data_IF_153439488477
#
_entry.id   IF_153439488477
#
_cell.length_a   1.000
_cell.length_b   1.000
_cell.length_c   1.000
_cell.angle_alpha   90.00
_cell.angle_beta   90.00
_cell.angle_gamma   90.00
#
_symmetry.space_group_name_H-M   'P 1'
#
loop_
_entity.id
_entity.type
_entity.pdbx_description
1 polymer ?
#
# COMPACT_ATOMS: atom_id res chain seq x y z
N UNK A 1 10.37 -3.57 -49.76
CA UNK A 1 9.81 -2.06 -48.92
C UNK A 1 9.46 -2.89 -47.65
N UNK A 2 9.94 -2.69 -46.65
CA UNK A 2 9.42 -2.98 -45.36
C UNK A 2 9.05 -1.30 -44.91
N UNK A 3 7.95 -1.34 -44.52
CA UNK A 3 7.46 0.18 -43.78
C UNK A 3 7.60 -0.05 -42.06
N UNK A 4 8.34 0.29 -41.07
CA UNK A 4 8.50 0.58 -39.64
C UNK A 4 7.38 0.88 -39.01
N UNK A 5 6.92 0.26 -38.16
CA UNK A 5 5.67 0.36 -37.18
C UNK A 5 6.26 1.72 -36.05
N UNK A 6 5.66 2.57 -35.45
CA UNK A 6 6.26 3.59 -34.37
C UNK A 6 6.11 2.99 -33.08
N UNK A 7 6.95 3.46 -32.33
CA UNK A 7 7.26 3.46 -30.88
C UNK A 7 6.47 3.37 -30.49
N UNK A 8 5.50 2.25 -29.15
CA UNK A 8 4.71 2.41 -28.63
C UNK A 8 5.13 3.02 -26.96
N UNK A 9 4.68 4.36 -27.24
CA UNK A 9 4.77 5.19 -25.47
C UNK A 9 3.81 4.96 -24.21
N UNK A 10 4.56 3.81 -23.78
CA UNK A 10 4.09 3.55 -22.28
C UNK A 10 3.81 4.71 -21.03
N UNK A 11 3.86 4.78 -20.23
CA UNK A 11 3.46 6.31 -19.84
C UNK A 11 4.74 6.54 -18.74
N UNK A 12 5.59 7.52 -19.24
CA UNK A 12 7.13 8.07 -18.80
C UNK A 12 7.19 8.34 -17.44
N UNK A 13 6.48 8.48 -16.63
CA UNK A 13 6.06 8.94 -15.12
C UNK A 13 6.21 8.11 -13.81
N UNK A 14 6.13 6.94 -14.05
CA UNK A 14 6.05 6.48 -12.82
C UNK A 14 7.48 5.27 -12.00
N UNK A 15 8.45 5.48 -12.85
CA UNK A 15 10.32 4.75 -12.75
C UNK A 15 10.69 6.50 -12.06
N UNK A 16 10.56 7.29 -12.43
CA UNK A 16 11.51 8.58 -12.57
C UNK A 16 11.58 8.99 -10.76
N UNK A 17 10.43 8.97 -9.65
CA UNK A 17 10.56 9.11 -8.72
C UNK A 17 11.58 8.52 -7.58
N UNK A 18 12.04 7.04 -8.10
CA UNK A 18 12.59 6.06 -7.80
C UNK A 18 14.20 5.62 -8.19
N UNK A 19 14.21 5.94 -9.70
CA UNK A 19 15.32 6.27 -10.60
C UNK A 19 16.08 7.13 -10.45
N UNK A 20 15.65 8.31 -9.14
CA UNK A 20 16.73 9.35 -9.10
C UNK A 20 17.89 9.31 -7.73
N UNK A 21 17.35 7.43 -7.00
CA UNK A 21 18.25 6.93 -6.51
C UNK A 21 19.29 5.82 -7.99
N UNK A 22 19.81 6.85 -8.20
CA UNK A 22 20.73 5.95 -9.37
C UNK A 22 21.45 5.85 -8.07
N UNK A 23 21.78 4.62 -7.85
CA UNK A 23 22.78 3.40 -7.14
C UNK A 23 24.13 3.80 -8.45
N UNK A 24 25.01 4.38 -7.72
CA UNK A 24 26.16 4.13 -8.47
C UNK A 24 26.83 2.64 -8.55
N UNK A 25 26.97 2.18 -9.56
CA UNK A 25 27.88 0.67 -9.87
C UNK A 25 28.95 0.95 -9.08
N UNK A 26 29.74 0.27 -7.86
CA UNK A 26 31.06 0.30 -7.21
C UNK A 26 32.12 -0.24 -8.36
N UNK A 27 32.53 0.76 -8.83
CA UNK A 27 33.83 0.00 -9.29
C UNK A 27 34.68 -0.67 -7.95
N UNK A 28 35.97 -1.51 -8.42
CA UNK A 28 36.45 -2.64 -6.62
C UNK A 28 37.39 -1.87 -6.36
N UNK A 29 37.49 -1.61 -5.61
CA UNK A 29 38.06 -0.50 -4.28
C UNK A 29 39.20 -1.49 -3.74
N UNK A 30 40.49 -1.38 -4.31
CA UNK A 30 41.25 -1.76 -3.63
C UNK A 30 41.50 -1.25 -2.22
N UNK A 31 42.31 -2.20 -1.32
CA UNK A 31 42.35 -2.09 0.00
C UNK A 31 43.62 -0.93 0.04
N UNK A 32 43.49 0.11 1.30
CA UNK A 32 44.38 0.11 1.37
C UNK A 32 43.77 0.72 2.91
N UNK A 33 44.62 0.74 4.52
CA UNK A 33 43.92 1.11 5.38
C UNK A 33 44.44 2.83 6.01
N UNK A 34 43.27 3.82 6.78
CA UNK A 34 42.98 4.33 7.08
C UNK A 34 42.82 4.58 8.55
N UNK A 35 43.64 4.74 9.88
CA UNK A 35 43.31 5.66 11.36
C UNK A 35 42.34 5.12 11.82
N UNK A 36 42.63 4.92 12.88
CA UNK A 36 41.91 4.60 14.67
C UNK A 36 41.27 6.19 15.18
N UNK A 37 40.31 6.32 15.00
CA UNK A 37 39.59 7.02 16.22
C UNK A 37 39.73 6.65 17.17
N UNK A 38 39.97 7.53 18.26
CA UNK A 38 39.82 6.90 19.97
C UNK A 38 38.41 6.71 20.08
N UNK A 39 37.95 5.19 20.51
CA UNK A 39 36.75 4.95 21.33
C UNK A 39 36.87 5.50 22.79
N UNK A 40 35.41 6.50 23.34
CA UNK A 40 34.84 6.42 24.42
C UNK A 40 34.90 4.93 25.00
N UNK A 41 35.23 4.97 26.25
CA UNK A 41 34.83 3.74 26.52
C UNK A 41 33.29 3.80 27.20
N UNK A 42 32.56 2.23 27.12
CA UNK A 42 31.16 2.28 27.29
C UNK A 42 30.72 2.40 29.12
N UNK A 43 29.69 2.79 28.92
CA UNK A 43 29.04 2.85 30.71
C UNK A 43 29.02 1.20 30.72
N UNK A 44 29.06 1.23 32.24
CA UNK A 44 28.84 0.27 33.12
C UNK A 44 27.33 -0.27 32.96
N UNK A 45 27.02 -1.87 32.44
CA UNK A 45 25.76 -1.80 32.67
C UNK A 45 25.38 -2.30 34.20
N UNK A 46 24.05 -2.03 34.50
CA UNK A 46 23.56 -2.33 35.43
C UNK A 46 23.16 -4.07 36.04
N UNK A 47 23.49 -4.56 37.23
CA UNK A 47 23.46 -5.40 37.59
C UNK A 47 22.03 -5.87 37.42
N UNK A 48 22.23 -7.59 37.08
CA UNK A 48 20.45 -8.10 36.82
C UNK A 48 19.59 -8.56 38.27
N UNK A 49 18.26 -8.30 38.07
CA UNK A 49 17.51 -8.95 39.15
C UNK A 49 17.62 -10.18 39.65
N UNK A 50 16.78 -10.48 40.67
CA UNK A 50 17.12 -11.56 41.31
C UNK A 50 16.41 -12.73 40.46
N UNK A 51 16.75 -14.39 39.45
CA UNK A 51 16.08 -14.96 39.55
C UNK A 51 15.29 -15.99 40.20
N UNK A 52 14.32 -15.76 40.25
CA UNK A 52 13.23 -17.04 41.39
C UNK A 52 12.97 -18.55 39.79
N UNK A 53 13.40 -19.39 40.16
CA UNK A 53 13.41 -20.83 39.95
C UNK A 53 11.87 -21.19 39.82
N UNK A 54 11.23 -21.46 38.60
CA UNK A 54 9.96 -21.62 38.78
C UNK A 54 9.80 -22.62 37.17
N UNK A 55 9.08 -23.95 37.31
CA UNK A 55 8.67 -24.38 36.04
C UNK A 55 8.28 -24.39 34.96
N UNK A 56 8.81 -24.48 33.68
CA UNK A 56 8.19 -25.57 32.82
C UNK A 56 7.35 -25.24 31.92
N UNK A 57 7.28 -24.05 30.57
CA UNK A 57 6.04 -24.79 30.18
C UNK A 57 6.32 -24.04 28.67
N UNK A 58 6.74 -24.82 27.58
CA UNK A 58 6.78 -24.28 26.54
C UNK A 58 5.77 -22.86 25.54
N UNK A 59 6.59 -22.37 25.79
CA UNK A 59 5.83 -20.97 24.94
C UNK A 59 7.39 -19.73 24.16
N UNK A 60 7.57 -20.96 23.30
CA UNK A 60 8.91 -19.94 22.96
C UNK A 60 9.09 -18.53 22.18
N UNK A 61 7.83 -18.56 21.25
CA UNK A 61 7.70 -17.37 20.12
C UNK A 61 6.86 -16.04 20.66
N UNK A 62 5.98 -16.36 21.65
CA UNK A 62 5.52 -15.38 22.65
C UNK A 62 6.44 -14.48 23.73
N UNK A 63 7.15 -15.69 24.28
CA UNK A 63 8.24 -14.50 25.13
C UNK A 63 9.16 -13.30 24.31
N UNK A 64 10.05 -13.96 23.04
CA UNK A 64 10.48 -13.30 22.06
C UNK A 64 10.06 -11.89 21.61
N UNK A 65 8.93 -12.22 20.89
CA UNK A 65 8.39 -10.81 20.63
C UNK A 65 8.23 -9.67 21.59
N UNK A 66 7.54 -10.58 22.84
CA UNK A 66 7.51 -9.23 24.19
C UNK A 66 8.71 -8.74 24.41
N UNK A 67 9.80 -9.74 24.44
CA UNK A 67 11.52 -8.69 24.98
C UNK A 67 11.80 -8.08 23.97
N UNK A 68 11.48 -8.22 22.49
CA UNK A 68 11.72 -7.26 21.30
C UNK A 68 10.95 -6.09 21.71
N UNK A 69 9.56 -6.04 21.77
CA UNK A 69 8.78 -5.09 22.03
C UNK A 69 8.91 -4.06 23.46
N UNK A 70 9.66 -4.69 24.19
CA UNK A 70 10.13 -4.39 25.50
C UNK A 70 11.31 -3.35 25.25
N UNK A 71 12.31 -3.88 24.68
CA UNK A 71 13.20 -3.37 23.99
C UNK A 71 13.47 -2.04 23.21
N UNK A 72 12.53 -2.32 22.02
CA UNK A 72 11.98 -0.98 21.48
C UNK A 72 11.34 0.06 22.24
N UNK A 73 10.61 -0.62 23.23
CA UNK A 73 9.53 0.74 23.86
C UNK A 73 10.32 1.29 24.93
N UNK A 74 11.50 1.19 25.27
CA UNK A 74 12.88 1.69 25.92
C UNK A 74 13.81 1.83 25.05
N UNK A 75 14.06 2.03 23.86
CA UNK A 75 14.66 2.62 22.88
C UNK A 75 13.77 4.02 22.56
N UNK A 76 12.89 3.79 22.53
CA UNK A 76 11.76 5.21 22.08
C UNK A 76 11.94 6.06 23.39
N UNK A 77 11.99 5.59 24.79
CA UNK A 77 12.60 6.22 25.72
C UNK A 77 13.94 7.69 25.73
N UNK A 78 14.58 6.68 24.63
CA UNK A 78 16.20 7.21 24.90
C UNK A 78 16.37 8.30 23.67
N UNK A 79 15.10 7.75 23.06
CA UNK A 79 15.64 8.49 21.35
C UNK A 79 14.18 9.77 21.35
N UNK A 80 14.54 10.58 21.23
CA UNK A 80 12.97 11.72 21.04
C UNK A 80 12.86 11.81 19.57
N UNK A 81 13.58 11.34 18.86
CA UNK A 81 13.17 11.80 17.05
C UNK A 81 11.95 10.29 17.13
N UNK A 82 12.87 8.96 17.71
CA UNK A 82 12.23 7.43 17.67
C UNK A 82 10.90 7.64 17.90
N UNK A 83 10.47 8.54 19.47
CA UNK A 83 9.96 8.44 19.95
C UNK A 83 8.39 8.77 19.69
N UNK A 84 9.11 10.36 18.37
CA UNK A 84 8.21 11.05 17.71
C UNK A 84 7.69 10.22 16.54
N UNK A 85 8.22 9.55 15.87
CA UNK A 85 7.87 8.12 14.90
C UNK A 85 6.28 7.71 15.59
N UNK A 86 7.13 6.85 16.44
CA UNK A 86 6.49 5.71 17.35
C UNK A 86 4.83 6.39 17.32
N UNK A 87 4.89 7.44 18.12
CA UNK A 87 3.53 8.49 18.70
C UNK A 87 2.89 8.22 16.73
N UNK A 88 3.43 9.12 16.03
CA UNK A 88 2.70 9.31 14.72
C UNK A 88 2.29 7.59 14.41
N UNK A 89 3.35 6.87 14.46
CA UNK A 89 2.75 5.41 13.61
C UNK A 89 1.46 5.20 14.25
N UNK A 90 1.49 5.73 15.69
CA UNK A 90 0.30 4.58 16.84
C UNK A 90 -1.02 5.70 16.56
N UNK A 91 -0.32 6.48 16.50
CA UNK A 91 -1.79 7.91 15.74
C UNK A 91 -2.25 7.78 14.71
N UNK A 92 -1.62 7.24 13.69
CA UNK A 92 -1.59 6.68 12.26
C UNK A 92 -2.59 5.34 12.10
N UNK A 93 -1.91 4.52 13.34
CA UNK A 93 -2.72 3.26 13.30
C UNK A 93 -4.16 2.93 13.79
N UNK A 94 -4.13 3.38 14.37
CA UNK A 94 -5.34 3.94 15.43
C UNK A 94 -6.69 4.40 14.41
N UNK A 95 -6.36 5.87 13.04
CA UNK A 95 -7.05 6.00 12.72
C UNK A 95 -7.55 5.56 11.88
N UNK A 96 -7.00 4.43 11.42
CA UNK A 96 -7.07 3.96 10.08
C UNK A 96 -7.93 2.54 10.84
N UNK A 97 -7.61 1.76 12.32
CA UNK A 97 -8.66 1.25 12.90
C UNK A 97 -10.09 1.63 12.84
N UNK A 98 -9.87 2.62 13.41
CA UNK A 98 -11.15 3.35 13.76
C UNK A 98 -12.25 3.42 12.15
N UNK A 99 -11.52 4.00 11.28
CA UNK A 99 -11.56 4.42 9.88
C UNK A 99 -12.56 2.56 9.51
N UNK A 100 -11.98 1.69 9.86
CA UNK A 100 -12.22 0.25 9.51
C UNK A 100 -13.10 0.02 10.48
N UNK A 101 -13.23 -0.15 11.54
CA UNK A 101 -14.38 -0.30 12.57
C UNK A 101 -15.57 -0.10 12.39
N UNK A 102 -16.11 1.03 11.91
CA UNK A 102 -17.23 1.81 11.34
C UNK A 102 -17.92 1.72 10.08
N UNK A 103 -17.17 0.73 9.06
CA UNK A 103 -17.62 0.02 8.54
C UNK A 103 -18.51 -0.89 8.73
N UNK A 104 -18.13 -1.58 9.45
CA UNK A 104 -18.15 -3.39 10.14
C UNK A 104 -19.86 -4.08 9.87
N UNK A 105 -20.54 -2.76 10.47
CA UNK A 105 -22.21 -2.89 10.53
C UNK A 105 -22.74 -3.38 9.18
N UNK A 106 -22.12 -3.05 7.81
CA UNK A 106 -22.82 -3.41 6.82
C UNK A 106 -21.80 -4.31 5.60
N UNK A 107 -21.00 -5.66 6.47
CA UNK A 107 -19.95 -6.10 5.60
C UNK A 107 -19.52 -5.32 4.47
N UNK A 108 -19.12 -3.80 4.29
CA UNK A 108 -18.85 -3.52 3.35
C UNK A 108 -17.90 -2.30 3.64
N UNK A 109 -17.17 -1.58 2.77
CA UNK A 109 -16.39 -0.71 3.37
C UNK A 109 -16.73 0.69 2.50
N UNK A 110 -16.88 1.59 3.36
CA UNK A 110 -16.96 3.04 3.25
C UNK A 110 -15.75 3.15 1.87
N UNK A 111 -16.17 4.41 0.94
CA UNK A 111 -15.17 5.04 0.05
C UNK A 111 -14.53 6.08 0.49
N UNK A 112 -15.04 6.37 2.00
CA UNK A 112 -13.97 7.45 2.76
C UNK A 112 -12.96 6.67 3.76
N UNK A 113 -13.83 5.34 4.26
CA UNK A 113 -12.93 4.64 5.28
C UNK A 113 -11.41 4.35 3.84
N UNK A 114 -11.81 3.21 2.86
CA UNK A 114 -10.71 3.21 1.80
C UNK A 114 -9.84 4.30 1.43
N UNK A 115 -10.25 5.35 1.48
CA UNK A 115 -9.37 6.73 0.64
C UNK A 115 -8.70 6.83 1.93
N UNK A 116 -9.29 6.98 3.04
CA UNK A 116 -8.61 7.03 4.72
C UNK A 116 -7.36 6.22 5.02
N UNK A 117 -7.88 4.89 4.54
CA UNK A 117 -6.55 3.85 4.96
C UNK A 117 -5.52 4.37 4.12
N UNK A 118 -6.04 4.31 2.59
CA UNK A 118 -4.62 4.24 1.36
C UNK A 118 -3.87 5.73 1.62
N UNK A 119 -4.31 6.67 2.10
CA UNK A 119 -4.00 8.01 2.13
C UNK A 119 -3.01 7.53 4.07
N UNK A 120 -3.62 7.00 5.01
CA UNK A 120 -2.59 6.48 5.93
C UNK A 120 -1.32 5.66 5.63
N UNK A 121 -1.48 4.38 4.81
CA UNK A 121 -0.14 3.87 4.11
C UNK A 121 0.38 4.82 3.86
N UNK A 122 0.26 5.68 2.32
CA UNK A 122 0.81 6.51 1.44
C UNK A 122 2.18 7.30 2.40
N UNK A 123 1.22 8.11 3.82
CA UNK A 123 1.78 8.87 4.55
C UNK A 123 2.81 8.40 5.42
N UNK A 124 2.74 7.12 5.58
CA UNK A 124 3.77 6.47 6.50
C UNK A 124 4.80 5.89 5.63
N UNK A 125 4.68 5.26 4.27
CA UNK A 125 5.49 5.04 3.25
C UNK A 125 6.57 6.42 2.60
N UNK A 126 5.96 7.64 3.02
CA UNK A 126 6.56 8.94 2.74
C UNK A 126 7.70 8.67 3.75
N UNK A 127 7.31 8.69 5.42
CA UNK A 127 7.98 8.84 6.34
C UNK A 127 8.92 7.79 6.53
N UNK A 128 9.07 6.30 6.22
CA UNK A 128 9.64 5.71 5.81
C UNK A 128 10.85 5.62 5.43
N UNK A 129 10.52 6.27 3.91
CA UNK A 129 11.21 6.73 3.15
C UNK A 129 12.89 7.65 3.22
N UNK A 130 11.82 8.72 3.97
CA UNK A 130 12.63 9.66 4.34
C UNK A 130 13.95 8.89 5.46
N UNK A 131 13.27 8.46 6.35
CA UNK A 131 14.24 7.87 7.75
C UNK A 131 15.33 7.03 7.09
N UNK A 132 15.09 5.97 5.92
CA UNK A 132 15.80 5.20 4.87
C UNK A 132 17.25 5.87 4.32
N UNK A 133 16.82 6.73 3.99
CA UNK A 133 17.31 8.42 2.88
C UNK A 133 18.37 8.87 4.09
N UNK A 134 17.99 9.22 5.33
CA UNK A 134 18.81 10.04 6.79
C UNK A 134 19.65 9.03 7.27
N UNK A 135 19.36 7.58 6.90
CA UNK A 135 20.35 6.81 7.86
C UNK A 135 20.82 5.85 6.47
N UNK A 136 21.05 6.42 5.38
CA UNK A 136 21.61 5.24 3.99
C UNK A 136 22.47 4.91 4.12
N UNK A 137 23.64 5.67 5.04
CA UNK A 137 25.41 4.97 5.20
C UNK A 137 25.29 3.89 5.67
N UNK A 138 24.31 3.92 7.02
CA UNK A 138 24.58 2.83 8.11
C UNK A 138 23.91 1.53 7.67
N UNK A 139 22.82 1.78 7.07
CA UNK A 139 22.06 0.88 6.12
C UNK A 139 23.21 0.16 5.06
N UNK A 140 23.62 0.58 4.20
CA UNK A 140 24.81 0.08 3.37
C UNK A 140 26.14 -0.47 4.21
N UNK A 141 26.06 -0.50 5.52
CA UNK A 141 26.95 -1.11 6.04
C UNK A 141 26.20 -2.28 6.65
N UNK A 142 25.48 -2.77 6.77
CA UNK A 142 24.81 -3.63 7.67
C UNK A 142 23.65 -4.49 6.53
N UNK A 143 24.32 -5.39 6.43
CA UNK A 143 23.53 -6.50 5.59
C UNK A 143 21.78 -6.41 5.61
N UNK A 144 21.91 -7.38 7.29
CA UNK A 144 20.52 -7.14 7.64
C UNK A 144 19.46 -6.27 7.38
N UNK A 145 20.05 -5.05 7.79
CA UNK A 145 19.25 -3.81 7.58
C UNK A 145 18.80 -3.27 6.11
N UNK A 146 20.23 -3.32 5.07
CA UNK A 146 20.03 -3.73 3.76
C UNK A 146 18.57 -4.60 2.97
N UNK A 147 18.83 -5.86 3.45
CA UNK A 147 17.88 -6.58 3.57
C UNK A 147 16.62 -6.47 3.71
N UNK A 148 16.45 -6.13 4.99
CA UNK A 148 14.49 -5.80 5.62
C UNK A 148 14.78 -4.46 4.66
N UNK A 149 14.96 -3.48 4.16
CA UNK A 149 14.84 -2.47 3.29
C UNK A 149 14.52 -3.00 2.32
N UNK A 150 15.21 -3.57 0.99
CA UNK A 150 14.44 -4.11 0.23
C UNK A 150 13.18 -5.05 -0.09
N UNK A 151 12.92 -5.99 1.43
CA UNK A 151 11.93 -6.00 1.84
C UNK A 151 10.23 -5.42 1.96
N UNK A 152 10.98 -4.34 2.21
CA UNK A 152 10.09 -3.31 2.48
C UNK A 152 9.55 -2.57 1.30
N UNK A 153 10.69 -1.99 0.46
CA UNK A 153 10.46 -2.01 -1.08
C UNK A 153 9.36 -2.34 -1.83
N UNK A 154 10.06 -3.86 -1.90
CA UNK A 154 9.38 -4.59 -2.50
C UNK A 154 7.64 -4.94 -2.16
N UNK A 155 7.59 -5.26 -0.98
CA UNK A 155 6.05 -5.10 -0.54
C UNK A 155 5.51 -3.97 -0.77
N UNK A 156 5.76 -2.78 -0.45
CA UNK A 156 5.41 -1.54 -0.56
C UNK A 156 4.89 -1.24 -2.24
N UNK A 157 5.94 -1.60 -2.90
CA UNK A 157 5.44 -1.65 -4.64
C UNK A 157 4.68 -2.88 -5.11
N UNK A 158 4.35 -4.14 -4.39
CA UNK A 158 2.88 -5.11 -4.84
C UNK A 158 1.94 -4.36 -4.01
N UNK A 159 1.53 -3.98 -2.83
CA UNK A 159 0.92 -3.18 -2.37
C UNK A 159 0.52 -1.67 -2.95
N UNK A 160 1.31 -0.88 -3.97
CA UNK A 160 1.04 0.10 -4.89
C UNK A 160 0.34 -0.26 -5.76
N UNK A 161 0.74 -2.09 -6.82
CA UNK A 161 -0.12 -2.36 -7.77
C UNK A 161 -1.20 -3.24 -7.57
N UNK A 162 -1.28 -3.33 -5.93
CA UNK A 162 -2.93 -3.61 -5.83
C UNK A 162 -3.81 -2.15 -6.14
N UNK A 163 -3.40 -1.36 -4.82
CA UNK A 163 -3.96 0.13 -5.05
C UNK A 163 -4.03 0.67 -6.52
N UNK A 164 -3.37 -0.03 -7.66
CA UNK A 164 -3.42 1.34 -9.09
C UNK A 164 -4.47 -0.16 -9.51
N UNK A 165 -4.42 -1.16 -9.36
CA UNK A 165 -5.58 -2.39 -9.88
C UNK A 165 -7.09 -1.99 -9.23
N UNK A 166 -7.20 -1.47 -8.08
CA UNK A 166 -8.30 -1.28 -7.57
C UNK A 166 -8.52 -0.15 -7.65
N UNK A 167 -7.83 0.74 -8.03
CA UNK A 167 -8.25 2.48 -8.74
C UNK A 167 -8.90 2.26 -9.93
N UNK A 168 -8.06 1.21 -11.29
CA UNK A 168 -9.11 1.07 -12.12
C UNK A 168 -10.39 0.25 -12.09
N UNK A 169 -10.48 -0.83 -11.25
CA UNK A 169 -12.07 -1.14 -10.74
C UNK A 169 -13.33 -0.26 -10.42
N UNK A 170 -12.53 0.70 -9.66
CA UNK A 170 -13.55 1.67 -9.19
C UNK A 170 -13.42 2.80 -10.41
N UNK A 171 -13.17 3.32 -11.28
CA UNK A 171 -13.45 4.22 -12.43
C UNK A 171 -14.14 3.33 -13.08
N UNK A 172 -13.70 1.70 -13.75
CA UNK A 172 -15.07 0.74 -14.50
C UNK A 172 -16.31 1.12 -13.50
N UNK A 173 -15.88 0.73 -12.65
CA UNK A 173 -17.51 0.53 -11.65
C UNK A 173 -17.82 1.61 -11.99
N UNK A 174 -17.31 3.43 -11.81
CA UNK A 174 -18.58 4.50 -11.70
C UNK A 174 -18.50 5.06 -13.18
N UNK A 175 -17.96 4.19 -14.27
CA UNK A 175 -18.17 4.83 -15.66
C UNK A 175 -19.60 3.99 -16.06
N UNK A 176 -19.55 2.43 -15.51
CA UNK A 176 -20.95 1.79 -15.80
C UNK A 176 -21.70 2.57 -15.24
N UNK A 177 -21.43 2.95 -14.13
CA UNK A 177 -22.70 3.68 -12.88
C UNK A 177 -23.52 4.95 -13.92
N UNK A 178 -22.54 5.41 -14.32
CA UNK A 178 -22.67 6.96 -14.87
C UNK A 178 -23.66 6.35 -16.25
N UNK A 179 -23.20 5.24 -16.82
CA UNK A 179 -24.11 4.62 -17.98
C UNK A 179 -25.89 4.37 -17.47
N UNK A 180 -25.71 3.37 -16.60
CA UNK A 180 -26.88 3.38 -15.73
C UNK A 180 -27.94 4.98 -15.39
N UNK A 181 -27.13 5.73 -14.52
CA UNK A 181 -27.80 7.50 -15.04
C UNK A 181 -28.47 7.76 -16.22
N UNK A 182 -27.34 7.52 -16.99
CA UNK A 182 -28.07 7.86 -18.47
C UNK A 182 -29.04 7.47 -18.95
N UNK A 183 -29.42 5.66 -18.73
CA UNK A 183 -30.51 5.11 -19.45
C UNK A 183 -31.68 5.90 -18.66
N UNK A 184 -31.32 5.63 -17.06
CA UNK A 184 -32.51 6.60 -16.29
C UNK A 184 -33.30 7.70 -16.92
N UNK A 185 -32.09 8.39 -17.15
CA UNK A 185 -32.94 9.83 -17.67
C UNK A 185 -33.48 9.74 -18.91
N UNK A 186 -32.75 8.58 -20.34
CA UNK A 186 -33.39 8.65 -21.46
C UNK A 186 -35.23 7.54 -20.80
N UNK A 187 -35.13 6.88 -19.91
CA UNK A 187 -36.59 6.19 -19.28
C UNK A 187 -37.18 7.36 -19.23
N UNK A 188 -36.98 8.59 -18.25
CA UNK A 188 -37.60 9.15 -18.08
C UNK A 188 -38.39 10.13 -19.51
N UNK A 189 -36.87 10.73 -20.13
CA UNK A 189 -37.64 11.55 -21.24
C UNK A 189 -38.41 10.67 -22.40
N UNK A 190 -38.36 9.37 -22.59
CA UNK A 190 -38.83 8.49 -23.24
C UNK A 190 -40.20 8.24 -22.78
N UNK A 191 -40.56 8.33 -21.57
CA UNK A 191 -41.83 8.00 -21.34
C UNK A 191 -43.33 8.91 -20.78
N UNK A 192 -42.30 10.16 -20.87
CA UNK A 192 -42.68 11.72 -20.64
C UNK A 192 -43.42 11.89 -22.45
N UNK A 193 -42.80 11.33 -23.24
CA UNK A 193 -43.16 11.59 -24.66
C UNK A 193 -44.24 11.27 -25.22
N UNK A 194 -45.54 11.87 -25.28
CA UNK A 194 -46.62 11.56 -25.63
C UNK A 194 -46.80 10.95 -27.37
N UNK A 195 -45.86 11.27 -28.20
CA UNK A 195 -45.65 10.68 -29.78
C UNK A 195 -44.91 9.63 -29.24
N UNK A 196 -44.68 9.00 -28.78
CA UNK A 196 -44.21 7.65 -28.74
C UNK A 196 -44.86 6.66 -28.10
N UNK A 197 -45.77 7.24 -27.25
CA UNK A 197 -46.73 6.22 -27.16
C UNK A 197 -47.62 5.68 -27.96
N UNK A 198 -47.74 6.24 -29.18
CA UNK A 198 -48.66 5.54 -30.21
C UNK A 198 -48.05 3.98 -31.20
N UNK A 199 -46.72 4.46 -30.88
CA UNK A 199 -46.03 3.11 -31.81
C UNK A 199 -44.74 2.59 -30.83
N UNK A 200 -45.51 1.81 -30.16
CA UNK A 200 -45.13 1.30 -29.30
C UNK A 200 -44.00 0.13 -29.03
N UNK A 201 -43.70 -0.09 -30.39
CA UNK A 201 -42.46 -0.69 -30.82
C UNK A 201 -40.75 0.28 -30.90
N UNK A 202 -41.38 1.29 -30.68
CA UNK A 202 -39.90 2.45 -30.67
C UNK A 202 -39.70 2.69 -29.34
N UNK A 203 -40.89 2.46 -28.21
CA UNK A 203 -40.60 2.99 -26.58
C UNK A 203 -38.96 3.01 -26.66
N UNK A 204 -38.54 2.87 -25.53
CA UNK A 204 -37.41 2.76 -25.06
C UNK A 204 -36.17 2.57 -25.56
N UNK A 205 -35.93 2.57 -27.36
CA UNK A 205 -34.90 2.36 -27.77
C UNK A 205 -33.88 2.85 -27.29
N UNK A 206 -33.82 3.97 -26.90
CA UNK A 206 -32.40 4.96 -26.47
C UNK A 206 -32.10 4.39 -24.97
N UNK A 207 -33.59 3.89 -24.13
CA UNK A 207 -32.84 3.16 -23.11
C UNK A 207 -32.31 2.49 -23.03
N UNK A 208 -32.79 1.10 -23.72
CA UNK A 208 -32.43 -0.30 -24.29
C UNK A 208 -30.86 -0.29 -24.55
N UNK A 209 -30.44 0.93 -25.36
CA UNK A 209 -29.13 1.12 -25.94
C UNK A 209 -28.17 0.93 -25.31
N UNK A 210 -28.26 2.02 -23.99
CA UNK A 210 -27.93 2.45 -22.85
C UNK A 210 -27.57 1.19 -22.17
N UNK A 211 -28.47 0.14 -21.78
CA UNK A 211 -28.38 -0.88 -20.56
C UNK A 211 -27.84 -2.15 -21.87
N UNK A 212 -27.25 -1.87 -22.90
CA UNK A 212 -26.94 -2.59 -23.43
C UNK A 212 -25.21 -2.85 -23.57
N UNK A 213 -24.90 -0.98 -23.37
CA UNK A 213 -23.71 -0.55 -23.23
C UNK A 213 -23.35 -1.29 -22.16
N UNK A 214 -23.94 -1.19 -21.07
CA UNK A 214 -24.19 -1.21 -19.39
C UNK A 214 -23.56 -2.82 -19.58
N UNK A 215 -24.14 -3.63 -19.94
CA UNK A 215 -24.59 -4.92 -20.27
C UNK A 215 -22.81 -5.30 -20.66
N UNK A 216 -22.41 -4.52 -21.66
CA UNK A 216 -21.05 -4.97 -22.65
C UNK A 216 -19.77 -4.46 -21.46
N UNK A 217 -19.70 -3.09 -21.07
CA UNK A 217 -19.13 -3.20 -20.28
C UNK A 217 -18.61 -3.73 -19.15
N UNK A 218 -19.24 -5.26 -18.64
CA UNK A 218 -19.29 -6.17 -17.99
C UNK A 218 -18.83 -5.72 -16.52
N UNK A 219 -18.05 -7.00 -16.04
CA UNK A 219 -17.97 -6.80 -14.23
C UNK A 219 -16.44 -5.64 -14.34
N UNK A 220 -16.74 -4.87 -13.39
CA UNK A 220 -15.86 -3.81 -13.32
C UNK A 220 -14.47 -4.19 -12.43
N UNK A 221 -14.49 -5.52 -11.96
CA UNK A 221 -13.63 -6.50 -11.03
C UNK A 221 -13.06 -7.62 -12.39
N UNK A 222 -11.92 -7.47 -12.56
CA UNK A 222 -11.36 -8.18 -13.72
C UNK A 222 -10.39 -9.48 -12.88
N UNK A 223 -10.03 -10.15 -13.97
CA UNK A 223 -9.09 -11.62 -13.64
C UNK A 223 -7.97 -10.43 -13.44
N UNK A 224 -7.82 -10.13 -13.78
CA UNK A 224 -6.19 -9.27 -13.30
C UNK A 224 -6.57 -8.43 -12.11
N UNK A 225 -7.71 -8.28 -11.39
CA UNK A 225 -7.30 -7.35 -10.34
C UNK A 225 -7.23 -8.71 -9.70
N UNK A 226 -8.05 -9.88 -9.71
CA UNK A 226 -8.04 -10.47 -8.19
C UNK A 226 -6.47 -11.20 -8.41
N UNK A 227 -5.76 -11.67 -9.35
CA UNK A 227 -4.83 -12.00 -9.74
C UNK A 227 -3.67 -11.12 -8.40
N UNK A 228 -3.82 -9.78 -9.13
CA UNK A 228 -2.57 -8.64 -7.87
C UNK A 228 -3.05 -9.06 -6.50
N UNK A 229 -4.61 -8.81 -6.22
CA UNK A 229 -5.49 -9.23 -4.95
C UNK A 229 -4.50 -10.67 -3.76
N UNK A 230 -4.82 -11.53 -5.16
CA UNK A 230 -4.22 -13.08 -4.70
C UNK A 230 -2.74 -12.83 -4.50
N UNK A 231 -1.79 -12.24 -4.83
CA UNK A 231 -0.48 -12.38 -4.94
C UNK A 231 -0.17 -11.59 -3.54
N UNK A 232 -0.72 -10.28 -2.72
CA UNK A 232 -0.66 -9.46 -2.01
C UNK A 232 -1.42 -10.34 -0.94
N UNK A 233 -2.41 -11.12 -0.89
CA UNK A 233 -3.14 -11.36 0.06
C UNK A 233 -2.12 -12.48 0.48
N UNK A 234 -1.40 -13.76 0.19
CA UNK A 234 -0.58 -14.92 0.55
C UNK A 234 0.51 -14.36 0.80
N UNK A 235 1.05 -13.23 0.04
CA UNK A 235 2.79 -12.32 1.00
C UNK A 235 1.96 -11.86 2.54
N UNK A 236 0.73 -11.57 2.69
CA UNK A 236 0.58 -10.85 3.72
C UNK A 236 0.23 -11.62 5.22
N UNK A 237 -0.46 -13.02 4.46
CA UNK A 237 -1.71 -13.70 5.87
C UNK A 237 -0.40 -14.91 6.06
N UNK A 238 0.17 -15.36 4.84
CA UNK A 238 1.00 -16.25 5.07
C UNK A 238 2.37 -16.15 5.40
N UNK A 239 2.72 -14.82 5.72
CA UNK A 239 4.19 -14.54 6.16
C UNK A 239 4.61 -14.62 7.62
#
# INVERSE_FOLDING_TARGET
MAGEEPPNEGPPYRIQAFNSIKIPSCLPIDGQPIHKRTATPPLPLPPPPPQNRGAGGSSGGNMEYTAELSSYAAACRLDPELQTFDTTLQQRTSRVIWSLAHGVEVRSLSFDSLKEVTGCILEMNQEVVKVILDCKKDIWRSPELFDLVEDYFENSLQTLDFCTALERCLKRARDSQLIVHVALQRFEDEDADPSLKEDGKKKYLRTLEELRQFKAAGDPFTDEFFQVFQSVYKQHVTG
#
